data_IF_584822673977
#
_entry.id   IF_584822673977
#
_cell.length_a   1.000
_cell.length_b   1.000
_cell.length_c   1.000
_cell.angle_alpha   90.00
_cell.angle_beta   90.00
_cell.angle_gamma   90.00
#
_symmetry.space_group_name_H-M   'P 1'
#
loop_
_entity.id
_entity.type
_entity.pdbx_description
1 polymer ?
#
# COMPACT_ATOMS: atom_id res chain seq x y z
N UNK A 1 -4.26 36.44 -19.92
CA UNK A 1 -4.84 35.94 -18.03
C UNK A 1 -6.09 35.71 -18.14
N UNK A 2 -7.07 34.89 -17.98
CA UNK A 2 -8.63 34.74 -18.31
C UNK A 2 -9.25 34.95 -17.21
N UNK A 3 -10.62 35.66 -17.56
CA UNK A 3 -11.38 36.49 -16.88
C UNK A 3 -11.78 35.99 -15.75
N UNK A 4 -11.84 34.38 -16.13
CA UNK A 4 -12.55 33.28 -14.97
C UNK A 4 -11.82 32.40 -14.57
N UNK A 5 -10.46 32.21 -14.77
CA UNK A 5 -9.37 31.54 -14.41
C UNK A 5 -8.86 32.03 -13.38
N UNK A 6 -8.57 31.10 -12.17
CA UNK A 6 -8.35 31.67 -10.72
C UNK A 6 -7.26 30.03 -10.47
N UNK A 7 -6.39 30.68 -9.86
CA UNK A 7 -5.40 29.20 -9.06
C UNK A 7 -5.40 29.49 -8.07
N UNK A 8 -6.15 27.87 -7.53
CA UNK A 8 -6.41 27.86 -5.64
C UNK A 8 -6.37 26.69 -5.28
N UNK A 9 -5.97 26.31 -4.00
CA UNK A 9 -5.19 25.63 -2.88
C UNK A 9 -6.45 24.61 -2.72
N UNK A 10 -6.41 23.66 -2.41
CA UNK A 10 -7.55 22.41 -2.06
C UNK A 10 -8.31 23.29 -0.61
N UNK A 11 -8.09 24.06 0.07
CA UNK A 11 -7.86 24.42 1.39
C UNK A 11 -8.83 25.78 1.18
N UNK A 12 -8.33 26.64 0.19
CA UNK A 12 -9.13 28.02 -0.12
C UNK A 12 -10.20 27.60 -0.87
N UNK A 13 -10.47 26.43 -1.81
CA UNK A 13 -11.83 26.50 -2.45
C UNK A 13 -12.58 25.61 -1.48
N UNK A 14 -12.35 25.37 -0.69
CA UNK A 14 -13.55 24.67 0.73
C UNK A 14 -14.04 25.86 1.47
N UNK A 15 -12.82 26.89 1.70
CA UNK A 15 -13.36 28.54 2.68
C UNK A 15 -14.83 28.82 1.80
N UNK A 16 -14.34 28.80 -0.31
CA UNK A 16 -14.71 30.00 -1.30
C UNK A 16 -16.41 29.07 -1.14
N UNK A 17 -16.13 27.75 -1.38
CA UNK A 17 -17.46 27.41 -1.97
C UNK A 17 -18.08 26.21 -1.20
N UNK A 18 -19.49 26.37 -1.22
CA UNK A 18 -20.31 25.49 -0.64
C UNK A 18 -20.18 23.74 -0.96
N UNK A 19 -20.45 22.75 -0.35
CA UNK A 19 -20.85 21.84 -0.98
C UNK A 19 -21.64 21.72 -2.29
N UNK A 20 -21.83 20.75 -3.55
CA UNK A 20 -22.89 20.78 -3.89
C UNK A 20 -23.45 19.36 -3.86
N UNK A 21 -22.81 18.71 -2.99
CA UNK A 21 -23.41 17.22 -2.96
C UNK A 21 -22.73 16.14 -2.09
N UNK A 22 -23.37 14.97 -2.06
CA UNK A 22 -22.52 14.06 -1.69
C UNK A 22 -22.18 12.91 -2.74
N UNK A 23 -21.44 11.88 -2.65
CA UNK A 23 -20.88 10.80 -3.25
C UNK A 23 -20.66 9.86 -2.59
N UNK A 24 -21.06 8.45 -2.27
CA UNK A 24 -21.15 7.52 -1.57
C UNK A 24 -20.01 6.48 -2.41
N UNK A 25 -18.65 6.25 -1.81
CA UNK A 25 -18.17 5.06 -2.60
C UNK A 25 -18.30 3.64 -1.92
N UNK A 26 -19.31 3.37 -1.84
CA UNK A 26 -19.71 2.28 -1.09
C UNK A 26 -18.84 0.90 -0.73
N UNK A 27 -19.00 0.22 0.61
CA UNK A 27 -17.72 -0.42 1.10
C UNK A 27 -16.94 -1.85 0.09
N UNK A 28 -17.64 -2.01 -0.73
CA UNK A 28 -16.91 -3.30 -1.80
C UNK A 28 -16.55 -2.66 -3.10
N UNK A 29 -16.78 -1.36 -3.02
CA UNK A 29 -16.25 -0.78 -4.46
C UNK A 29 -14.96 0.36 -4.08
N UNK A 30 -13.80 -0.04 -3.25
CA UNK A 30 -12.52 0.39 -3.51
C UNK A 30 -11.71 0.76 -4.03
N UNK A 31 -11.91 1.79 -4.78
CA UNK A 31 -11.23 2.58 -5.87
C UNK A 31 -9.98 2.68 -5.54
N UNK A 32 -9.26 2.89 -6.95
CA UNK A 32 -7.80 3.48 -7.17
C UNK A 32 -7.96 4.03 -8.67
N UNK A 33 -6.70 5.01 -8.47
CA UNK A 33 -6.37 6.26 -9.81
C UNK A 33 -5.56 5.06 -10.97
N UNK A 34 -5.40 4.00 -9.79
CA UNK A 34 -4.44 3.01 -10.83
C UNK A 34 -5.18 2.33 -12.16
N UNK A 35 -4.41 1.75 -13.58
CA UNK A 35 -4.85 1.39 -14.82
C UNK A 35 -6.45 1.29 -14.99
N UNK A 36 -6.76 0.61 -16.01
CA UNK A 36 -8.12 0.98 -16.51
C UNK A 36 -9.53 0.30 -15.36
N UNK A 37 -8.79 -0.50 -14.57
CA UNK A 37 -10.16 -1.21 -13.72
C UNK A 37 -10.67 -0.29 -12.86
N UNK A 38 -9.81 0.85 -12.29
CA UNK A 38 -10.01 1.49 -11.18
C UNK A 38 -10.18 1.27 -9.98
N UNK A 39 -9.62 -0.06 -9.41
CA UNK A 39 -9.57 -1.17 -8.29
C UNK A 39 -8.75 -1.02 -7.26
N UNK A 40 -8.41 -1.66 -6.41
CA UNK A 40 -7.00 -2.41 -5.68
C UNK A 40 -6.32 -3.35 -6.21
N UNK A 41 -6.71 -3.78 -7.96
CA UNK A 41 -6.54 -5.08 -8.33
C UNK A 41 -4.69 -5.11 -8.61
N UNK A 42 -4.38 -3.91 -9.09
CA UNK A 42 -2.90 -3.32 -8.79
C UNK A 42 -1.62 -3.70 -7.49
N UNK A 43 -2.65 -3.37 -6.17
CA UNK A 43 -1.66 -4.13 -4.72
C UNK A 43 -2.52 -5.41 -4.44
N UNK A 44 -3.37 -5.76 -5.15
CA UNK A 44 -4.53 -7.14 -4.54
C UNK A 44 -4.72 -7.94 -5.41
N UNK A 45 -4.53 -7.68 -6.85
CA UNK A 45 -5.19 -8.29 -8.02
C UNK A 45 -3.82 -9.93 -7.89
N UNK A 46 -3.21 -10.37 -7.33
CA UNK A 46 -2.87 -12.30 -7.61
C UNK A 46 -2.55 -12.82 -5.29
N UNK A 47 -2.21 -13.79 -5.50
CA UNK A 47 -2.07 -14.31 -4.52
C UNK A 47 -0.93 -13.90 -3.85
N UNK A 48 0.36 -13.84 -4.78
CA UNK A 48 1.58 -13.26 -4.08
C UNK A 48 1.33 -12.04 -2.86
N UNK A 49 0.35 -10.99 -3.95
CA UNK A 49 0.13 -10.09 -3.13
C UNK A 49 -0.47 -9.77 -1.92
N UNK A 50 -1.59 -10.78 -2.05
CA UNK A 50 -2.34 -10.74 -1.25
C UNK A 50 -2.13 -11.50 0.04
N UNK A 51 -0.79 -12.37 0.12
CA UNK A 51 -0.07 -13.58 1.24
C UNK A 51 0.72 -12.46 1.73
N UNK A 52 1.73 -11.55 0.75
CA UNK A 52 2.15 -10.45 1.63
C UNK A 52 1.71 -9.77 2.39
N UNK A 53 0.41 -8.82 1.92
CA UNK A 53 -0.39 -8.16 2.77
C UNK A 53 -1.28 -8.62 3.94
N UNK A 54 -1.33 -10.00 3.78
CA UNK A 54 -2.16 -10.88 5.36
C UNK A 54 -1.10 -10.91 6.23
N UNK A 55 0.32 -11.14 5.70
CA UNK A 55 1.41 -11.30 6.35
C UNK A 55 1.53 -10.24 7.29
N UNK A 56 1.72 -9.17 6.88
CA UNK A 56 2.13 -7.71 7.38
C UNK A 56 0.70 -7.33 8.03
N UNK A 57 -0.29 -7.63 8.06
CA UNK A 57 -1.77 -7.02 8.46
C UNK A 57 -1.64 -8.36 10.00
N UNK A 58 -1.66 -9.58 9.69
CA UNK A 58 -1.83 -9.98 11.08
C UNK A 58 -0.80 -9.74 11.73
N UNK A 59 0.53 -9.42 11.58
CA UNK A 59 1.50 -8.93 12.64
C UNK A 59 0.84 -7.67 13.70
N UNK A 60 0.07 -6.76 13.22
CA UNK A 60 0.33 -5.80 13.78
C UNK A 60 0.26 -6.14 14.85
N UNK A 61 -1.11 -7.28 15.92
CA UNK A 61 -0.96 -7.17 17.44
C UNK A 61 -0.18 -7.20 17.93
N UNK A 62 0.82 -8.15 17.48
CA UNK A 62 2.19 -8.31 18.00
C UNK A 62 3.28 -7.44 18.16
N UNK A 63 3.59 -6.63 16.92
CA UNK A 63 3.97 -5.20 17.21
C UNK A 63 3.70 -4.65 18.05
N UNK A 64 1.97 -4.06 18.07
CA UNK A 64 1.81 -2.88 18.93
C UNK A 64 1.65 -3.56 20.20
N UNK A 65 1.85 -4.79 20.60
CA UNK A 65 2.22 -5.70 21.93
C UNK A 65 3.79 -5.50 22.45
N UNK A 66 4.37 -5.62 21.66
CA UNK A 66 5.82 -5.08 22.08
C UNK A 66 6.06 -3.44 22.45
N UNK A 67 5.09 -2.15 21.91
CA UNK A 67 5.09 -0.70 22.79
C UNK A 67 6.87 -0.69 21.96
N UNK A 68 7.40 -1.10 21.01
CA UNK A 68 8.64 -0.80 21.33
C UNK A 68 8.47 -0.21 19.65
N UNK A 69 8.89 1.27 19.86
CA UNK A 69 8.93 2.40 18.82
C UNK A 69 10.15 1.96 17.18
N UNK A 70 11.33 0.99 17.26
CA UNK A 70 12.02 0.46 16.84
C UNK A 70 10.54 -0.52 15.81
N UNK A 71 10.55 -1.29 16.56
CA UNK A 71 9.47 -2.22 15.71
C UNK A 71 7.93 -2.13 14.85
N UNK A 72 7.91 -0.63 15.68
CA UNK A 72 5.95 -0.10 15.36
C UNK A 72 6.48 0.67 13.68
N UNK A 73 8.03 1.00 13.64
CA UNK A 73 8.69 1.49 12.46
C UNK A 73 8.26 1.15 11.09
N UNK A 74 9.30 -0.27 11.46
CA UNK A 74 9.52 -1.16 10.70
C UNK A 74 8.52 -2.00 9.91
N UNK A 75 7.49 -1.97 11.35
CA UNK A 75 6.19 -2.70 10.61
C UNK A 75 5.45 -1.40 9.43
N UNK A 76 5.54 -0.28 10.21
CA UNK A 76 4.85 0.98 8.97
C UNK A 76 5.82 0.80 7.81
N UNK A 77 6.70 0.50 7.90
CA UNK A 77 7.91 0.73 6.60
C UNK A 77 7.50 -0.72 5.52
N UNK A 78 6.99 -1.82 6.29
CA UNK A 78 6.59 -2.90 5.44
C UNK A 78 5.20 -2.55 4.68
N UNK A 79 4.47 -1.94 5.32
CA UNK A 79 3.24 -1.10 4.54
C UNK A 79 3.33 -0.10 3.31
N UNK A 80 4.36 0.09 3.20
CA UNK A 80 4.48 0.77 1.97
C UNK A 80 4.04 0.05 0.86
N UNK A 81 2.96 0.86 -0.10
CA UNK A 81 2.45 0.09 -1.37
C UNK A 81 2.71 -0.53 -2.57
N UNK A 82 4.08 0.69 -2.60
CA UNK A 82 5.07 0.00 -3.67
C UNK A 82 5.98 -1.33 -3.30
N UNK A 83 5.75 -2.06 -1.97
CA UNK A 83 6.43 -3.36 -1.67
C UNK A 83 5.51 -4.41 -3.14
N UNK A 84 3.56 -3.94 -2.46
CA UNK A 84 2.53 -4.96 -3.44
C UNK A 84 2.87 -4.69 -4.60
N UNK A 85 2.95 -3.39 -5.53
CA UNK A 85 2.81 -2.82 -6.35
C UNK A 85 4.11 -3.70 -7.23
N UNK A 86 5.38 -3.78 -6.69
CA UNK A 86 5.92 -4.89 -7.21
C UNK A 86 6.52 -5.90 -7.61
N UNK A 87 5.25 -6.15 -7.09
CA UNK A 87 4.77 -8.05 -7.10
C UNK A 87 3.63 -7.76 -7.65
N UNK A 88 3.20 -6.71 -8.67
CA UNK A 88 2.36 -6.96 -9.84
C UNK A 88 2.44 -7.69 -10.70
N UNK A 89 1.64 -8.47 -11.40
CA UNK A 89 1.29 -9.46 -12.63
C UNK A 89 0.78 -8.83 -13.91
N UNK A 90 0.02 -7.69 -13.64
CA UNK A 90 -0.80 -7.46 -14.79
C UNK A 90 0.21 -6.57 -15.84
N UNK A 91 0.02 -7.27 -16.92
CA UNK A 91 0.26 -7.06 -18.12
C UNK A 91 -0.32 -6.50 -19.32
N UNK A 92 -0.27 -5.44 -19.67
CA UNK A 92 -1.07 -4.52 -21.21
C UNK A 92 0.05 -3.59 -21.20
N UNK A 93 -0.88 -2.03 -21.57
CA UNK A 93 -0.29 -1.13 -21.67
C UNK A 93 0.58 0.11 -20.47
N UNK A 94 -0.31 -0.66 -19.46
CA UNK A 94 0.05 0.03 -18.36
C UNK A 94 1.41 -1.39 -17.54
N UNK A 95 1.19 -2.63 -17.71
CA UNK A 95 2.45 -3.48 -17.54
C UNK A 95 3.97 -2.56 -17.50
N UNK A 96 4.07 -1.92 -18.73
CA UNK A 96 5.61 -1.25 -18.69
C UNK A 96 6.01 0.10 -17.34
N UNK A 97 4.45 0.31 -16.62
CA UNK A 97 4.59 1.55 -15.79
C UNK A 97 5.03 0.63 -14.61
N UNK A 98 4.42 -0.17 -14.32
CA UNK A 98 4.91 -1.17 -13.39
C UNK A 98 6.54 -1.99 -13.32
N UNK A 99 6.88 -2.62 -14.50
CA UNK A 99 7.97 -2.83 -14.87
C UNK A 99 8.93 -1.47 -14.76
N UNK A 100 8.76 -0.17 -15.13
CA UNK A 100 9.49 1.31 -15.17
C UNK A 100 9.67 1.61 -13.94
N UNK A 101 8.74 1.36 -12.61
CA UNK A 101 9.34 1.70 -11.18
C UNK A 101 9.94 0.40 -10.54
N UNK A 102 10.08 -0.71 -10.69
CA UNK A 102 10.08 -1.62 -10.40
C UNK A 102 12.23 -1.91 -10.36
N UNK A 103 12.79 -2.36 -8.55
CA UNK A 103 13.94 -2.55 -9.03
C UNK A 103 14.20 -3.84 -8.76
N UNK A 104 12.61 -4.77 -9.30
CA UNK A 104 13.27 -6.13 -9.36
C UNK A 104 13.09 -6.69 -11.08
N UNK A 105 13.72 -7.69 -11.08
CA UNK A 105 13.96 -7.79 -12.60
C UNK A 105 12.35 -8.84 -12.95
N UNK A 106 11.77 -9.30 -12.29
CA UNK A 106 10.46 -9.81 -12.44
C UNK A 106 9.44 -10.08 -10.68
N UNK A 107 8.08 -9.73 -11.11
CA UNK A 107 6.90 -9.78 -9.86
C UNK A 107 7.39 -11.10 -9.01
N UNK A 108 7.90 -12.44 -9.31
CA UNK A 108 8.41 -13.04 -8.49
C UNK A 108 9.69 -12.68 -7.75
N UNK A 109 10.62 -12.35 -8.26
CA UNK A 109 11.65 -11.63 -7.33
C UNK A 109 11.51 -10.33 -6.12
N UNK A 110 10.52 -9.30 -6.93
CA UNK A 110 9.75 -8.82 -5.66
C UNK A 110 9.26 -9.47 -4.55
N UNK A 111 8.15 -10.45 -5.08
CA UNK A 111 7.26 -11.14 -4.18
C UNK A 111 8.68 -12.09 -2.94
N UNK A 112 9.94 -12.69 -3.18
CA UNK A 112 10.25 -13.62 -3.15
C UNK A 112 11.33 -12.80 -1.96
N UNK A 113 11.81 -11.74 -2.39
CA UNK A 113 12.47 -10.72 -1.37
C UNK A 113 11.45 -10.02 -0.29
N UNK A 114 10.31 -9.52 -0.82
CA UNK A 114 9.28 -9.08 -0.04
C UNK A 114 9.00 -10.07 1.27
N UNK A 115 8.40 -11.29 0.50
CA UNK A 115 8.41 -12.62 1.84
C UNK A 115 9.84 -12.60 2.81
N UNK A 116 11.25 -13.17 2.19
CA UNK A 116 12.01 -13.33 2.84
C UNK A 116 12.11 -11.85 4.20
N UNK A 117 12.07 -10.90 3.75
CA UNK A 117 12.07 -9.69 4.79
C UNK A 117 11.30 -9.88 5.66
N UNK A 118 9.22 -10.30 5.28
CA UNK A 118 8.52 -10.09 6.48
C UNK A 118 8.51 -11.25 7.54
N UNK A 119 9.25 -12.84 6.42
CA UNK A 119 9.47 -13.64 7.41
C UNK A 119 10.64 -13.49 8.95
N UNK A 120 11.71 -12.98 8.20
CA UNK A 120 12.80 -12.04 8.93
C UNK A 120 12.26 -11.08 9.91
N UNK A 121 11.50 -10.58 10.38
CA UNK A 121 10.60 -9.55 10.70
C UNK A 121 9.91 -10.40 11.72
N UNK A 122 8.86 -11.04 11.05
CA UNK A 122 7.87 -11.92 12.22
C UNK A 122 8.76 -12.86 13.26
N UNK A 123 9.80 -13.28 12.63
CA UNK A 123 10.79 -13.99 13.98
C UNK A 123 11.55 -13.33 14.81
N UNK A 124 12.12 -12.11 14.11
CA UNK A 124 11.89 -11.35 15.26
C UNK A 124 11.34 -10.51 16.14
N UNK A 125 9.93 -10.38 15.98
CA UNK A 125 9.04 -10.07 16.48
C UNK A 125 8.79 -11.31 17.87
N UNK A 126 8.35 -12.19 17.12
CA UNK A 126 7.79 -13.33 18.08
C UNK A 126 9.12 -13.60 19.00
N UNK A 127 9.98 -13.38 18.89
CA UNK A 127 11.52 -13.90 19.66
C UNK A 127 11.79 -12.77 20.52
N UNK A 128 11.33 -11.19 20.47
CA UNK A 128 11.86 -10.52 21.33
C UNK A 128 10.28 -10.59 21.84
N UNK A 129 9.00 -10.58 21.67
CA UNK A 129 7.85 -11.47 22.78
C UNK A 129 8.50 -12.27 23.56
N UNK A 130 9.17 -13.12 22.91
CA UNK A 130 9.54 -14.56 23.96
C UNK A 130 10.05 -14.04 25.30
N UNK A 131 11.24 -13.32 24.99
CA UNK A 131 11.87 -12.84 26.11
C UNK A 131 11.45 -12.25 27.10
N UNK A 132 9.66 -11.54 26.95
CA UNK A 132 8.68 -10.62 28.00
C UNK A 132 8.48 -12.13 29.15
N UNK A 133 8.35 -13.13 28.23
CA UNK A 133 7.81 -14.22 29.39
C UNK A 133 9.00 -14.36 30.36
#
# INVERSE_FOLDING_TARGET
KYENLEFCLPSEVIEKYEPMGEIDVFELNTLSWADMERDVSAWLGNRMQQVCFEEVKNLEKFVKKLNNPYFLKIWRLLQISDHLYYCCTKWWQDGDVHKYFSCFPTPQDGFVNLMSIISDFKARVFTELAKRY
#
